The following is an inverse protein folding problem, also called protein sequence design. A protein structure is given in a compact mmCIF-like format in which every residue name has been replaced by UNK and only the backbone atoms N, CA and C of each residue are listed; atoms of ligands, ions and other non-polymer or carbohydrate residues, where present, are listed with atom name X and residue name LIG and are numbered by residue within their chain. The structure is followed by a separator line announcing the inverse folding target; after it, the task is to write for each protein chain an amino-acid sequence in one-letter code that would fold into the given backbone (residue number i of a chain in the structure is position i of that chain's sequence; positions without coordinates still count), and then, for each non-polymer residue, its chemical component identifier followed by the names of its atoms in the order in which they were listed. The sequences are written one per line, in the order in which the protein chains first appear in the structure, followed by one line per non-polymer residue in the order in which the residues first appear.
data_IF_962892699159
#
_entry.id   IF_962892699159
#
_cell.length_a   1.000
_cell.length_b   1.000
_cell.length_c   1.000
_cell.angle_alpha   90.00
_cell.angle_beta   90.00
_cell.angle_gamma   90.00
#
_symmetry.space_group_name_H-M   'P 1'
#
loop_
_entity.id
_entity.type
_entity.pdbx_description
1 polymer ?
#
# COMPACT_ATOMS: atom_id res chain seq x y z
N UNK A 1 -18.07 45.50 -6.20
CA UNK A 1 -17.78 45.46 -5.23
C UNK A 1 -16.95 44.17 -5.28
N UNK A 2 -17.12 42.98 -5.49
CA UNK A 2 -16.53 41.38 -5.53
C UNK A 2 -14.87 41.54 -5.96
N UNK A 3 -14.57 42.29 -7.13
CA UNK A 3 -13.46 42.54 -7.70
C UNK A 3 -12.23 42.85 -7.16
N UNK A 4 -12.03 43.67 -6.07
CA UNK A 4 -11.16 43.94 -5.09
C UNK A 4 -10.55 43.02 -4.30
N UNK A 5 -11.89 42.68 -3.33
CA UNK A 5 -11.59 41.51 -2.64
C UNK A 5 -11.16 40.10 -2.92
N UNK A 6 -11.59 39.96 -4.14
CA UNK A 6 -11.06 38.51 -4.67
C UNK A 6 -9.55 38.45 -4.89
N UNK A 7 -8.57 39.95 -5.70
CA UNK A 7 -7.10 39.88 -6.29
C UNK A 7 -6.47 39.74 -4.28
N UNK A 8 -7.32 40.29 -3.49
CA UNK A 8 -6.34 40.30 -2.38
C UNK A 8 -6.35 38.81 -1.51
N UNK A 9 -7.98 38.40 -1.61
CA UNK A 9 -8.01 37.07 -1.12
C UNK A 9 -6.51 35.73 -1.81
N UNK A 10 -6.44 35.78 -3.07
CA UNK A 10 -5.85 34.90 -3.39
C UNK A 10 -4.59 35.15 -3.22
N UNK A 11 -3.85 36.65 -3.08
CA UNK A 11 -2.90 36.91 -2.38
C UNK A 11 -2.57 36.74 -1.03
N UNK A 12 -3.11 36.60 -0.51
CA UNK A 12 -3.00 36.30 1.23
C UNK A 12 -3.01 34.92 1.34
N UNK A 13 -3.67 33.80 0.15
CA UNK A 13 -3.76 32.34 -0.03
C UNK A 13 -2.38 31.60 -0.48
N UNK A 14 -1.91 32.62 -1.08
CA UNK A 14 -0.23 31.80 -1.22
C UNK A 14 1.19 32.27 -0.53
N UNK A 15 0.61 32.44 1.13
CA UNK A 15 1.43 32.39 1.42
C UNK A 15 3.31 32.84 0.87
N UNK A 16 3.54 33.79 0.29
CA UNK A 16 4.74 33.84 -0.31
C UNK A 16 5.67 34.63 0.50
N UNK A 17 6.50 34.76 1.15
CA UNK A 17 7.63 35.24 1.93
C UNK A 17 8.35 36.00 0.54
N UNK A 18 7.97 37.40 0.69
CA UNK A 18 8.95 38.44 0.29
C UNK A 18 10.50 37.86 -0.56
N UNK A 19 10.64 37.43 -1.68
CA UNK A 19 11.80 37.59 -1.93
C UNK A 19 11.96 38.30 -3.72
N UNK A 20 12.67 39.24 -4.15
CA UNK A 20 12.48 39.51 -5.11
C UNK A 20 11.67 41.16 -5.69
N UNK A 21 11.67 41.99 -5.64
CA UNK A 21 10.92 43.08 -6.04
C UNK A 21 11.06 42.95 -7.63
N UNK A 22 11.04 41.89 -8.09
CA UNK A 22 10.48 42.16 -9.87
C UNK A 22 9.72 43.43 -10.16
N UNK A 23 9.88 44.60 -10.99
CA UNK A 23 9.06 45.73 -11.21
C UNK A 23 8.04 44.65 -11.81
N UNK A 24 6.64 45.73 -11.36
CA UNK A 24 5.52 45.06 -11.65
C UNK A 24 5.35 45.23 -13.49
N UNK A 25 5.24 44.05 -13.92
CA UNK A 25 5.03 44.06 -15.48
C UNK A 25 3.76 44.68 -16.35
N UNK A 26 3.13 45.35 -15.44
CA UNK A 26 1.86 45.95 -15.66
C UNK A 26 2.09 47.94 -15.59
N UNK A 27 1.37 48.24 -16.71
CA UNK A 27 1.87 49.54 -17.18
C UNK A 27 0.67 50.75 -15.91
N UNK A 28 -0.59 49.65 -16.45
CA UNK A 28 -1.88 50.48 -15.47
C UNK A 28 -1.91 49.86 -14.20
N UNK A 29 -0.96 49.87 -13.42
CA UNK A 29 -1.09 49.01 -12.13
C UNK A 29 0.22 49.87 -11.45
N UNK A 30 -0.06 51.55 -11.40
CA UNK A 30 1.05 52.22 -10.78
C UNK A 30 1.76 51.97 -9.47
N UNK A 31 2.90 52.07 -8.58
CA UNK A 31 3.15 51.50 -7.44
C UNK A 31 2.56 52.22 -6.09
N UNK A 32 1.96 53.42 -6.65
CA UNK A 32 0.78 53.91 -5.20
C UNK A 32 -0.37 53.41 -5.42
N UNK A 33 -0.63 52.41 -6.40
CA UNK A 33 -2.02 51.71 -6.63
C UNK A 33 -2.03 50.68 -5.06
N UNK A 34 -3.00 50.80 -4.36
CA UNK A 34 -3.53 49.42 -3.84
C UNK A 34 -3.30 48.11 -3.81
N UNK A 35 -3.70 48.03 -5.11
CA UNK A 35 -3.43 46.77 -5.28
C UNK A 35 -2.13 46.04 -6.16
N UNK A 36 -1.05 46.83 -6.42
CA UNK A 36 0.44 47.40 -6.62
C UNK A 36 1.07 45.82 -5.87
N UNK A 37 1.39 45.76 -5.24
CA UNK A 37 2.26 44.43 -4.51
C UNK A 37 1.20 43.27 -4.19
N UNK A 38 -0.30 43.34 -4.79
CA UNK A 38 -1.16 41.98 -4.70
C UNK A 38 -0.48 41.80 -6.29
N UNK A 39 -1.09 42.49 -6.94
CA UNK A 39 -0.63 42.04 -8.63
C UNK A 39 0.71 42.27 -8.85
N UNK A 40 1.75 42.39 -8.56
CA UNK A 40 2.87 41.84 -8.77
C UNK A 40 3.26 40.56 -8.31
N UNK A 41 3.46 40.49 -7.06
CA UNK A 41 2.91 38.86 -6.39
C UNK A 41 2.25 37.70 -7.37
N UNK A 42 0.97 37.88 -7.44
CA UNK A 42 0.20 37.18 -8.57
C UNK A 42 1.53 37.26 -9.81
N UNK A 43 1.67 37.99 -9.90
CA UNK A 43 2.45 37.88 -12.00
C UNK A 43 3.76 37.03 -11.76
N UNK A 44 4.57 37.56 -10.50
CA UNK A 44 6.01 36.97 -10.30
C UNK A 44 5.42 35.65 -9.89
N UNK A 45 4.50 35.22 -9.29
CA UNK A 45 4.20 33.81 -9.37
C UNK A 45 3.58 33.26 -10.32
N UNK A 46 3.41 34.03 -11.73
CA UNK A 46 2.65 33.60 -12.68
C UNK A 46 1.48 32.90 -12.64
N UNK A 47 0.70 33.52 -12.11
CA UNK A 47 -0.66 33.56 -11.87
C UNK A 47 -1.73 34.02 -12.52
N UNK A 48 -1.21 35.32 -12.54
CA UNK A 48 -1.55 36.68 -13.46
C UNK A 48 -1.07 37.02 -14.57
N UNK A 49 -1.00 36.78 -15.91
CA UNK A 49 0.19 37.35 -17.22
C UNK A 49 -0.64 38.64 -18.15
N UNK A 50 -1.61 39.69 -17.14
CA UNK A 50 -2.49 40.24 -18.21
C UNK A 50 -2.96 39.97 -19.17
N UNK A 51 -3.18 40.84 -19.96
CA UNK A 51 -4.04 40.75 -21.15
C UNK A 51 -2.96 40.53 -22.47
N UNK A 52 -1.20 40.94 -22.28
CA UNK A 52 -0.95 40.63 -23.48
C UNK A 52 -0.09 42.02 -24.76
N UNK A 53 -1.25 42.92 -23.53
CA UNK A 53 -0.49 44.55 -24.42
C UNK A 53 0.10 45.66 -22.93
N UNK A 54 0.66 44.32 -22.03
CA UNK A 54 1.57 45.27 -21.03
C UNK A 54 0.76 46.13 -19.84
N UNK A 55 -0.48 45.65 -19.58
CA UNK A 55 -1.63 45.94 -19.16
C UNK A 55 -2.14 44.72 -17.89
N UNK A 56 -2.58 45.21 -16.68
CA UNK A 56 -3.43 44.25 -16.01
C UNK A 56 -4.93 44.19 -15.97
N UNK A 57 -5.25 45.55 -16.66
CA UNK A 57 -6.72 45.25 -16.91
C UNK A 57 -8.15 45.71 -16.45
N UNK A 58 -7.18 45.95 -14.57
CA UNK A 58 -8.06 46.06 -13.68
C UNK A 58 -9.35 46.50 -13.51
N UNK A 59 -10.04 47.10 -14.42
CA UNK A 59 -11.27 47.90 -14.90
C UNK A 59 -11.74 47.34 -15.91
N UNK A 60 -11.51 46.17 -16.14
CA UNK A 60 -12.01 45.22 -16.88
C UNK A 60 -12.60 44.58 -16.72
N UNK A 61 -13.93 44.30 -17.21
CA UNK A 61 -15.21 43.11 -16.63
C UNK A 61 -14.24 41.77 -17.19
N UNK A 62 -14.25 40.64 -16.70
CA UNK A 62 -13.49 39.34 -16.46
C UNK A 62 -14.98 38.71 -16.53
N UNK A 63 -14.64 37.72 -17.60
CA UNK A 63 -15.47 36.46 -17.39
C UNK A 63 -15.01 35.46 -16.48
N UNK A 64 -16.12 34.90 -16.50
CA UNK A 64 -16.05 33.26 -15.51
C UNK A 64 -15.10 32.69 -15.96
N UNK A 65 -14.57 32.48 -17.30
CA UNK A 65 -13.83 31.67 -17.39
C UNK A 65 -11.92 32.22 -17.90
N UNK A 66 -12.32 33.32 -17.83
CA UNK A 66 -10.87 34.02 -17.41
C UNK A 66 -10.86 33.96 -15.90
N UNK A 67 -11.39 33.74 -14.50
CA UNK A 67 -11.22 33.30 -13.38
C UNK A 67 -10.91 32.10 -13.42
N UNK A 68 -11.53 31.30 -13.97
CA UNK A 68 -11.51 30.10 -13.90
C UNK A 68 -9.65 29.80 -14.40
N UNK A 69 -9.23 30.42 -14.88
CA UNK A 69 -7.89 30.10 -15.79
C UNK A 69 -6.64 30.44 -14.58
N UNK A 70 -7.62 31.78 -13.78
CA UNK A 70 -6.35 32.69 -12.66
C UNK A 70 -6.89 31.44 -11.66
N UNK A 71 -7.61 31.01 -11.37
CA UNK A 71 -7.73 29.94 -10.09
C UNK A 71 -7.15 28.66 -10.31
N UNK A 72 -7.16 28.17 -11.82
CA UNK A 72 -6.66 26.24 -12.17
C UNK A 72 -4.85 26.74 -11.95
N UNK A 73 -4.95 28.36 -12.12
CA UNK A 73 -3.22 28.39 -12.36
C UNK A 73 -2.81 28.55 -10.52
N UNK A 74 -3.37 29.29 -9.82
CA UNK A 74 -3.24 29.49 -8.31
C UNK A 74 -3.24 27.60 -7.85
N UNK A 75 -3.95 27.18 -8.51
CA UNK A 75 -4.24 25.03 -7.65
C UNK A 75 -2.83 25.21 -7.79
N UNK A 76 -2.56 25.01 -9.33
CA UNK A 76 -1.39 24.46 -9.89
C UNK A 76 -0.17 24.84 -8.94
N UNK A 77 -0.17 26.11 -8.58
CA UNK A 77 1.00 26.46 -7.75
C UNK A 77 1.12 25.95 -6.21
N UNK A 78 -0.03 25.12 -6.13
CA UNK A 78 -0.51 25.20 -4.06
C UNK A 78 -0.86 25.87 -3.68
N UNK A 79 -1.51 26.75 -3.98
CA UNK A 79 -2.50 28.01 -3.06
C UNK A 79 -3.50 27.28 -2.86
N UNK A 80 -4.50 28.00 -1.79
CA UNK A 80 -5.09 26.98 -1.06
C UNK A 80 -6.29 27.84 -1.86
N UNK A 81 -7.68 27.21 -2.85
CA UNK A 81 -8.45 28.29 -3.27
C UNK A 81 -9.58 27.50 -3.01
N UNK A 82 -10.12 26.22 -2.69
CA UNK A 82 -10.97 25.31 -2.69
C UNK A 82 -12.51 26.17 -2.78
N UNK A 83 -12.72 27.04 -2.07
CA UNK A 83 -13.69 27.52 -2.07
C UNK A 83 -14.19 28.44 -3.85
N UNK A 84 -12.97 29.09 -4.16
CA UNK A 84 -13.14 29.16 -5.71
C UNK A 84 -13.26 28.43 -6.31
N UNK A 85 -12.10 27.57 -6.55
CA UNK A 85 -12.60 26.12 -6.94
C UNK A 85 -14.08 25.41 -7.26
N UNK A 86 -14.52 25.15 -6.30
CA UNK A 86 -15.78 25.42 -5.96
C UNK A 86 -17.14 26.08 -6.74
N UNK A 87 -16.38 27.60 -6.56
CA UNK A 87 -17.21 28.71 -7.46
C UNK A 87 -17.34 28.69 -8.71
N UNK A 88 -15.85 28.27 -9.45
CA UNK A 88 -15.57 28.08 -10.50
C UNK A 88 -15.38 26.30 -11.17
N UNK A 89 -16.25 25.67 -10.32
CA UNK A 89 -16.00 23.90 -11.03
C UNK A 89 -16.51 23.89 -12.57
N UNK A 90 -17.62 24.46 -12.93
CA UNK A 90 -17.74 24.22 -14.25
C UNK A 90 -16.83 24.48 -15.23
N UNK A 91 -16.77 25.96 -14.61
CA UNK A 91 -15.57 26.28 -16.36
C UNK A 91 -14.13 25.38 -15.95
N UNK A 92 -13.90 25.47 -15.11
CA UNK A 92 -12.79 24.45 -14.28
C UNK A 92 -13.13 23.35 -15.16
N UNK A 93 -13.41 22.48 -15.23
CA UNK A 93 -14.42 21.30 -16.10
C UNK A 93 -14.18 21.46 -17.38
N UNK A 94 -14.39 22.15 -17.90
CA UNK A 94 -14.57 22.70 -19.27
C UNK A 94 -13.00 23.11 -19.86
N UNK A 95 -12.23 23.62 -18.85
CA UNK A 95 -11.14 24.45 -19.51
C UNK A 95 -10.29 23.15 -19.31
N UNK A 96 -10.76 22.05 -19.49
CA UNK A 96 -9.80 20.47 -18.78
C UNK A 96 -9.20 20.69 -17.86
N UNK A 97 -9.43 21.53 -16.62
CA UNK A 97 -9.03 21.05 -15.49
C UNK A 97 -9.72 20.21 -14.38
N UNK A 98 -9.76 19.27 -15.05
CA UNK A 98 -10.07 18.17 -14.90
C UNK A 98 -8.90 17.10 -13.95
N UNK A 99 -8.00 18.11 -13.75
CA UNK A 99 -6.83 17.76 -13.43
C UNK A 99 -6.31 17.49 -11.96
N UNK A 100 -7.55 17.92 -10.78
CA UNK A 100 -7.13 17.82 -9.82
C UNK A 100 -8.59 16.68 -9.75
N UNK A 101 -9.48 16.40 -9.90
CA UNK A 101 -10.78 15.14 -9.95
C UNK A 101 -10.11 13.84 -11.22
N UNK A 102 -9.23 14.07 -12.28
CA UNK A 102 -8.62 13.43 -12.98
C UNK A 102 -7.09 13.21 -12.37
N UNK A 103 -6.51 13.60 -11.82
CA UNK A 103 -5.30 13.61 -11.02
C UNK A 103 -5.51 12.43 -10.17
N UNK A 104 -6.37 12.64 -9.57
CA UNK A 104 -7.05 11.17 -8.69
C UNK A 104 -7.51 10.80 -9.30
N UNK A 105 -8.47 10.77 -10.19
CA UNK A 105 -8.61 9.50 -11.41
C UNK A 105 -7.28 8.55 -12.42
N UNK A 106 -6.22 9.48 -12.39
CA UNK A 106 -5.23 9.43 -13.40
C UNK A 106 -4.46 8.21 -12.64
N UNK A 107 -3.91 8.80 -11.62
CA UNK A 107 -3.06 7.94 -10.50
C UNK A 107 -4.09 7.32 -9.85
N UNK A 108 -4.69 6.41 -10.81
CA UNK A 108 -5.75 5.17 -9.79
C UNK A 108 -4.90 3.61 -10.16
N UNK A 109 -3.03 4.24 -10.44
CA UNK A 109 -2.28 2.95 -10.58
C UNK A 109 -1.12 3.25 -10.39
N UNK A 110 -0.87 2.97 -8.84
CA UNK A 110 0.22 3.12 -8.46
C UNK A 110 1.38 2.01 -8.80
N UNK A 111 2.86 2.21 -9.14
CA UNK A 111 3.48 1.56 -9.28
C UNK A 111 4.81 1.54 -8.57
N UNK A 112 4.72 0.27 -7.37
CA UNK A 112 6.10 0.54 -6.44
C UNK A 112 7.14 -0.64 -6.64
N UNK A 113 8.02 -0.57 -6.30
CA UNK A 113 9.26 -1.83 -6.33
C UNK A 113 10.18 -2.04 -5.44
N UNK A 114 10.37 -3.27 -5.62
CA UNK A 114 11.04 -3.71 -4.12
C UNK A 114 12.46 -4.47 -4.54
N UNK A 115 13.46 -4.34 -4.36
CA UNK A 115 15.00 -5.19 -4.50
C UNK A 115 15.62 -6.43 -3.37
N UNK A 116 15.43 -6.96 -3.69
CA UNK A 116 16.34 -7.55 -2.63
C UNK A 116 17.20 -8.45 -3.19
N UNK A 117 18.64 -8.35 -2.42
CA UNK A 117 19.67 -9.38 -2.81
C UNK A 117 19.72 -10.13 -1.53
N UNK A 118 20.34 -11.49 -1.91
CA UNK A 118 20.11 -12.66 -0.87
C UNK A 118 21.76 -13.43 -0.91
N UNK A 119 22.58 -13.49 -0.16
CA UNK A 119 24.00 -14.46 -0.25
C UNK A 119 23.53 -15.15 1.06
N UNK A 120 23.68 -16.32 1.12
CA UNK A 120 24.06 -17.24 1.86
C UNK A 120 24.82 -18.94 1.28
N UNK A 121 25.83 -18.72 2.19
CA UNK A 121 27.00 -19.74 2.19
C UNK A 121 26.36 -21.13 3.10
N UNK A 122 26.42 -21.95 2.69
CA UNK A 122 26.73 -23.44 3.51
C UNK A 122 28.08 -24.12 3.59
N UNK A 123 28.31 -23.96 4.72
CA UNK A 123 29.30 -24.90 5.28
C UNK A 123 29.18 -26.35 6.28
N UNK A 124 30.16 -27.42 6.29
CA UNK A 124 29.91 -28.19 7.34
C UNK A 124 29.66 -29.59 6.34
N UNK A 125 28.76 -30.71 6.51
CA UNK A 125 28.59 -32.09 6.59
C UNK A 125 27.13 -31.75 5.26
N UNK A 126 26.36 -30.11 5.43
CA UNK A 126 25.73 -30.07 4.16
C UNK A 126 26.34 -29.64 2.73
N UNK A 127 27.45 -29.46 2.64
CA UNK A 127 28.26 -28.92 1.74
C UNK A 127 28.73 -30.54 1.26
N UNK A 128 29.11 -31.41 2.24
CA UNK A 128 29.34 -32.87 1.87
C UNK A 128 28.30 -33.45 0.87
N UNK A 129 26.99 -33.32 1.45
CA UNK A 129 25.80 -33.94 0.94
C UNK A 129 25.32 -33.44 -0.20
N UNK A 130 25.26 -32.52 -0.65
CA UNK A 130 24.34 -31.43 -1.24
C UNK A 130 25.81 -30.71 -2.52
N UNK A 131 26.39 -30.75 -2.05
CA UNK A 131 27.71 -29.56 -2.85
C UNK A 131 27.84 -28.33 -2.56
N UNK A 132 28.81 -27.72 -2.76
CA UNK A 132 28.93 -26.03 -2.46
C UNK A 132 27.73 -25.20 -2.88
N UNK A 133 26.72 -25.06 -2.13
CA UNK A 133 25.76 -24.08 -2.57
C UNK A 133 25.55 -22.45 -1.78
N UNK A 134 26.57 -21.84 -2.62
CA UNK A 134 26.35 -20.40 -1.89
C UNK A 134 24.90 -19.99 -3.11
N UNK A 135 24.21 -19.97 -2.54
CA UNK A 135 23.00 -19.06 -2.69
C UNK A 135 22.82 -17.91 -2.98
N UNK A 136 22.93 -17.60 -4.08
CA UNK A 136 23.50 -15.97 -4.89
C UNK A 136 22.23 -15.29 -5.64
N UNK A 137 21.17 -14.69 -4.85
CA UNK A 137 19.83 -14.58 -5.37
C UNK A 137 19.20 -12.83 -5.63
N UNK A 138 19.47 -12.76 -6.42
CA UNK A 138 18.53 -11.21 -6.63
C UNK A 138 16.84 -11.79 -6.45
N UNK A 139 15.84 -10.69 -6.11
CA UNK A 139 14.84 -10.57 -6.45
C UNK A 139 14.31 -9.69 -6.39
N UNK A 140 13.48 -9.29 -7.78
CA UNK A 140 13.18 -7.80 -7.66
C UNK A 140 11.33 -8.71 -8.26
N UNK A 141 10.58 -7.33 -7.29
CA UNK A 141 9.42 -7.37 -7.45
C UNK A 141 8.69 -6.04 -7.92
N UNK A 142 7.62 -6.31 -8.62
CA UNK A 142 7.13 -4.67 -8.65
C UNK A 142 5.32 -4.85 -8.29
N UNK A 143 5.10 -4.00 -7.65
CA UNK A 143 3.41 -3.63 -7.29
C UNK A 143 2.85 -2.63 -7.89
N UNK A 144 2.02 -3.49 -8.91
CA UNK A 144 0.36 -2.28 -9.62
C UNK A 144 -0.64 -2.56 -8.57
N UNK A 145 -0.88 -1.11 -8.05
CA UNK A 145 -1.81 -0.79 -6.61
C UNK A 145 -2.79 -0.06 -7.58
N UNK A 146 -4.42 -0.35 -7.59
CA UNK A 146 -5.11 0.83 -7.86
C UNK A 146 -6.59 0.59 -7.55
N UNK A 147 -7.31 1.84 -7.50
CA UNK A 147 -9.05 1.38 -7.64
C UNK A 147 -9.56 1.51 -8.11
N UNK A 148 -10.84 0.06 -8.21
CA UNK A 148 -11.83 0.34 -9.38
C UNK A 148 -13.18 0.69 -8.88
N UNK A 149 -13.11 1.11 -8.04
CA UNK A 149 -13.85 2.33 -7.70
C UNK A 149 -13.68 2.80 -6.34
N UNK A 150 -14.66 3.70 -5.36
CA UNK A 150 -14.36 3.94 -3.82
C UNK A 150 -14.14 3.07 -2.75
N UNK A 151 -14.82 1.95 -3.22
CA UNK A 151 -14.67 0.82 -2.16
C UNK A 151 -13.81 -0.34 -2.29
N UNK A 152 -13.75 -0.53 -3.70
CA UNK A 152 -12.62 -1.66 -4.38
C UNK A 152 -11.35 -1.30 -4.74
N UNK A 153 -10.32 -1.68 -4.54
CA UNK A 153 -8.84 -1.80 -4.58
C UNK A 153 -8.32 -3.01 -5.79
N UNK A 154 -6.91 -3.05 -6.47
CA UNK A 154 -7.03 -4.49 -6.96
C UNK A 154 -5.23 -4.23 -6.88
N UNK A 155 -4.45 -5.30 -6.59
CA UNK A 155 -3.06 -5.42 -6.33
C UNK A 155 -2.53 -6.46 -7.64
N UNK A 156 -1.77 -6.09 -8.10
CA UNK A 156 -0.77 -7.43 -8.74
C UNK A 156 0.62 -7.35 -8.09
N UNK A 157 1.20 -8.47 -8.35
CA UNK A 157 2.47 -8.44 -8.02
C UNK A 157 3.14 -9.32 -9.15
N UNK A 158 4.31 -8.64 -9.73
CA UNK A 158 5.23 -9.63 -10.95
C UNK A 158 6.71 -9.58 -9.84
N UNK A 159 6.92 -10.63 -10.04
CA UNK A 159 8.46 -11.41 -9.38
C UNK A 159 9.42 -12.32 -10.05
N UNK A 160 10.50 -11.37 -10.11
CA UNK A 160 11.34 -12.29 -10.81
C UNK A 160 12.30 -12.71 -9.62
N UNK A 161 13.02 -13.44 -9.74
CA UNK A 161 14.44 -14.36 -9.04
C UNK A 161 15.53 -14.54 -10.39
N UNK A 162 16.49 -13.96 -10.01
CA UNK A 162 17.60 -14.72 -10.54
C UNK A 162 18.49 -15.14 -9.33
N UNK A 163 19.30 -16.55 -10.10
CA UNK A 163 20.43 -16.74 -9.25
C UNK A 163 22.12 -16.93 -10.48
N UNK A 164 22.23 -15.43 -9.22
CA UNK A 164 23.37 -15.14 -9.84
C UNK A 164 24.80 -15.73 -9.75
N UNK A 165 24.67 -17.28 -9.30
CA UNK A 165 25.91 -17.89 -9.11
C UNK A 165 26.00 -19.06 -10.01
N UNK A 166 24.71 -19.50 -10.78
CA UNK A 166 25.08 -20.43 -11.57
C UNK A 166 23.79 -20.50 -12.84
N UNK A 167 23.46 -19.45 -13.09
CA UNK A 167 22.37 -18.62 -14.38
C UNK A 167 23.02 -17.49 -14.99
N UNK A 168 22.86 -17.38 -16.12
CA UNK A 168 22.88 -16.35 -16.79
C UNK A 168 22.10 -15.02 -16.77
N UNK A 169 21.18 -15.00 -16.13
CA UNK A 169 19.96 -13.93 -15.45
C UNK A 169 18.48 -14.33 -16.05
N UNK A 170 18.54 -15.32 -16.74
CA UNK A 170 17.19 -15.87 -17.37
C UNK A 170 16.44 -16.62 -16.93
N UNK A 171 16.19 -16.03 -15.75
CA UNK A 171 15.09 -16.97 -14.93
C UNK A 171 12.99 -16.20 -15.08
N UNK A 172 12.48 -17.07 -14.63
CA UNK A 172 10.83 -16.96 -15.32
C UNK A 172 10.81 -15.68 -14.08
N UNK A 173 9.72 -14.50 -15.04
CA UNK A 173 8.77 -13.58 -14.08
C UNK A 173 7.64 -13.95 -14.35
N UNK A 174 7.17 -14.03 -13.03
CA UNK A 174 5.57 -14.91 -12.61
C UNK A 174 5.02 -13.42 -12.11
N UNK A 175 3.55 -13.53 -12.54
CA UNK A 175 2.74 -12.60 -11.53
C UNK A 175 2.16 -13.54 -10.47
N UNK A 176 2.52 -13.25 -9.10
CA UNK A 176 2.67 -14.25 -8.35
C UNK A 176 1.44 -13.85 -7.05
N UNK A 177 1.10 -12.94 -7.32
CA UNK A 177 -0.15 -12.45 -6.46
C UNK A 177 -1.13 -11.09 -7.53
N UNK A 178 -2.37 -11.60 -7.47
CA UNK A 178 -3.13 -10.84 -8.19
C UNK A 178 -4.69 -11.03 -7.52
N UNK A 179 -5.28 -9.55 -7.10
CA UNK A 179 -6.43 -9.77 -5.96
C UNK A 179 -7.34 -8.87 -5.80
N UNK A 180 -8.42 -8.86 -5.46
CA UNK A 180 -8.91 -7.60 -5.50
C UNK A 180 -9.19 -7.12 -3.54
N UNK A 181 -9.42 -6.20 -2.96
CA UNK A 181 -9.63 -5.33 -2.19
C UNK A 181 -10.57 -4.63 -2.21
N UNK A 182 -11.97 -4.88 -0.99
CA UNK A 182 -13.06 -4.08 -1.10
C UNK A 182 -13.93 -4.28 0.37
N UNK A 183 -15.20 -3.60 0.36
CA UNK A 183 -15.81 -3.82 1.73
C UNK A 183 -17.69 -4.03 0.62
N UNK A 184 -17.87 -5.19 1.40
CA UNK A 184 -19.08 -5.61 0.94
C UNK A 184 -20.22 -5.36 2.16
N UNK A 185 -21.20 -4.90 2.61
CA UNK A 185 -21.94 -4.85 3.35
C UNK A 185 -21.02 -5.31 5.06
N UNK A 186 -20.51 -4.60 5.17
CA UNK A 186 -19.67 -4.51 6.50
C UNK A 186 -18.51 -5.51 6.47
N UNK A 187 -18.12 -6.13 5.91
CA UNK A 187 -17.39 -7.33 5.53
C UNK A 187 -16.07 -6.58 5.08
N UNK A 188 -14.69 -6.62 5.27
CA UNK A 188 -13.67 -6.30 4.30
C UNK A 188 -13.57 -7.35 3.37
N UNK A 189 -13.80 -7.48 2.14
CA UNK A 189 -13.20 -9.03 1.42
C UNK A 189 -11.47 -8.66 0.22
N UNK A 190 -11.19 -9.59 0.62
CA UNK A 190 -10.14 -10.26 -0.64
C UNK A 190 -10.19 -11.13 -1.38
N UNK A 191 -10.32 -11.36 -2.59
CA UNK A 191 -10.46 -11.92 -3.43
C UNK A 191 -9.34 -12.43 -4.39
N UNK A 192 -8.75 -13.68 -4.76
CA UNK A 192 -7.41 -14.03 -5.87
C UNK A 192 -6.25 -14.08 -5.20
N UNK A 193 -5.64 -14.45 -6.25
CA UNK A 193 -4.32 -14.90 -5.83
C UNK A 193 -3.59 -13.77 -4.74
N UNK A 194 -3.57 -14.23 -3.43
CA UNK A 194 -3.75 -13.05 -2.53
C UNK A 194 -2.30 -13.74 -1.12
N UNK A 195 -1.74 -12.96 -0.80
CA UNK A 195 -1.22 -13.12 0.79
C UNK A 195 -1.91 -13.70 1.88
N UNK A 196 -1.82 -15.04 2.18
CA UNK A 196 -2.45 -15.51 2.92
C UNK A 196 -1.37 -15.81 4.40
N UNK A 197 -1.97 -15.20 5.62
CA UNK A 197 -0.90 -15.69 6.65
C UNK A 197 -1.49 -16.22 7.73
N UNK A 198 -1.55 -17.47 7.83
CA UNK A 198 -2.03 -18.07 8.88
C UNK A 198 -1.40 -18.51 10.58
N UNK A 199 -2.30 -18.83 11.19
CA UNK A 199 -1.56 -18.42 12.47
C UNK A 199 -0.29 -17.75 12.69
N UNK A 200 -0.28 -16.32 12.33
CA UNK A 200 0.75 -15.74 12.58
C UNK A 200 2.00 -15.74 11.72
N UNK A 201 1.68 -16.72 10.74
CA UNK A 201 3.10 -16.92 9.73
C UNK A 201 3.54 -18.27 9.91
N UNK A 202 2.93 -18.65 11.25
CA UNK A 202 3.33 -20.39 12.03
C UNK A 202 2.89 -21.67 11.19
N UNK A 203 2.16 -21.45 10.65
CA UNK A 203 1.09 -22.30 9.50
C UNK A 203 1.07 -22.31 8.50
N UNK A 204 0.85 -20.89 7.69
CA UNK A 204 1.14 -20.67 6.48
C UNK A 204 1.95 -18.54 6.17
N UNK A 205 2.20 -18.34 5.52
CA UNK A 205 3.02 -17.11 5.12
C UNK A 205 3.41 -17.34 3.78
N UNK A 206 2.45 -17.33 2.58
CA UNK A 206 3.04 -17.30 1.54
C UNK A 206 1.34 -16.97 0.29
N UNK A 207 1.51 -17.23 -0.78
CA UNK A 207 0.04 -16.41 -1.37
C UNK A 207 -0.29 -18.04 -2.00
N UNK A 208 -2.13 -17.55 -1.80
CA UNK A 208 -2.63 -18.81 -2.10
C UNK A 208 -3.79 -18.05 -2.90
N UNK A 209 -4.37 -19.01 -3.67
CA UNK A 209 -5.82 -18.19 -4.23
C UNK A 209 -6.80 -18.52 -3.33
N UNK A 210 -7.69 -17.84 -2.80
CA UNK A 210 -8.47 -17.07 -1.78
C UNK A 210 -9.53 -16.47 -2.23
N UNK A 211 -11.05 -16.75 -1.13
CA UNK A 211 -11.61 -15.92 -0.88
C UNK A 211 -11.87 -15.51 0.43
N UNK A 212 -11.43 -14.39 0.73
CA UNK A 212 -11.18 -13.96 2.62
C UNK A 212 -12.42 -13.12 3.07
N UNK A 213 -13.20 -13.25 4.07
CA UNK A 213 -14.13 -12.40 4.53
C UNK A 213 -13.65 -11.88 6.10
N UNK A 214 -13.42 -10.79 6.26
CA UNK A 214 -13.46 -10.20 7.69
C UNK A 214 -14.50 -9.19 8.28
N UNK A 215 -14.61 -9.86 9.69
CA UNK A 215 -15.75 -8.74 9.81
C UNK A 215 -15.09 -7.90 11.44
N UNK A 216 -15.33 -6.85 11.96
CA UNK A 216 -15.08 -6.15 13.00
C UNK A 216 -13.86 -5.42 12.80
N UNK A 217 -13.99 -4.46 14.45
CA UNK A 217 -12.85 -3.56 14.20
C UNK A 217 -11.62 -4.13 15.29
N UNK A 218 -12.00 -3.77 16.75
CA UNK A 218 -11.14 -4.10 17.79
C UNK A 218 -11.22 -6.26 17.93
N UNK A 219 -12.28 -6.01 17.74
CA UNK A 219 -12.82 -7.93 17.84
C UNK A 219 -12.57 -8.08 16.01
N UNK A 220 -11.64 -8.87 15.75
CA UNK A 220 -12.40 -9.21 13.75
C UNK A 220 -12.82 -10.89 13.80
N UNK A 221 -13.50 -10.77 13.30
CA UNK A 221 -13.97 -12.37 12.79
C UNK A 221 -13.87 -12.11 11.11
N UNK A 222 -12.76 -13.41 10.88
CA UNK A 222 -12.60 -14.03 9.50
C UNK A 222 -12.80 -15.34 9.08
N UNK A 223 -13.10 -15.48 8.13
CA UNK A 223 -12.93 -16.42 7.33
C UNK A 223 -12.79 -16.65 6.30
N UNK A 224 -12.10 -17.52 5.59
CA UNK A 224 -11.63 -18.27 4.36
C UNK A 224 -11.48 -19.23 3.55
N UNK A 225 -12.23 -19.31 2.00
CA UNK A 225 -12.16 -20.49 1.27
C UNK A 225 -11.37 -20.24 0.28
N UNK A 226 -10.58 -21.29 -0.50
CA UNK A 226 -9.56 -21.35 -1.98
C UNK A 226 -8.58 -22.96 -1.53
N UNK A 227 -7.70 -22.63 -2.44
CA UNK A 227 -6.74 -23.46 -2.48
C UNK A 227 -5.45 -22.66 -2.18
N UNK A 228 -4.43 -23.49 -2.11
CA UNK A 228 -2.89 -23.49 -2.13
C UNK A 228 -2.11 -24.31 -3.16
N UNK A 229 -1.43 -23.97 -4.22
CA UNK A 229 -1.23 -24.20 -5.15
C UNK A 229 0.25 -23.74 -5.62
N UNK A 230 1.07 -22.90 -4.58
CA UNK A 230 2.44 -22.22 -4.46
C UNK A 230 3.35 -22.83 -3.94
N UNK A 231 4.15 -23.95 -4.78
CA UNK A 231 4.48 -24.41 -4.55
C UNK A 231 5.96 -24.52 -3.67
N UNK A 232 6.50 -23.11 -3.92
CA UNK A 232 7.82 -22.97 -2.54
C UNK A 232 7.21 -22.09 -1.50
N UNK A 233 5.70 -22.52 -0.84
CA UNK A 233 5.12 -22.80 0.28
C UNK A 233 6.00 -23.94 0.48
N UNK A 234 6.35 -24.92 0.02
CA UNK A 234 6.75 -26.24 0.97
C UNK A 234 5.42 -27.06 0.64
N UNK A 235 4.32 -27.29 0.86
CA UNK A 235 2.91 -27.66 0.29
C UNK A 235 2.40 -27.08 -0.57
N UNK A 236 1.16 -27.87 -1.21
CA UNK A 236 0.01 -27.44 -1.66
C UNK A 236 -1.42 -28.18 -0.95
N UNK A 237 -2.33 -27.89 -1.36
CA UNK A 237 -3.40 -28.19 -1.18
C UNK A 237 -4.81 -27.78 -1.79
N UNK A 238 -5.60 -28.28 -2.45
CA UNK A 238 -6.66 -28.64 -3.36
C UNK A 238 -7.56 -27.84 -2.83
N UNK A 239 -8.09 -28.28 -1.82
CA UNK A 239 -8.85 -27.32 -0.77
C UNK A 239 -8.20 -26.62 0.68
N UNK A 240 -8.35 -25.16 0.64
CA UNK A 240 -8.24 -24.58 2.07
C UNK A 240 -9.01 -23.99 2.48
N UNK A 241 -9.67 -23.75 3.73
CA UNK A 241 -10.48 -22.95 4.39
C UNK A 241 -10.17 -23.16 5.76
N UNK A 242 -10.90 -22.22 6.29
CA UNK A 242 -10.78 -21.77 7.72
C UNK A 242 -11.26 -20.51 8.59
N UNK A 243 -11.40 -20.25 9.64
CA UNK A 243 -12.25 -19.40 10.89
C UNK A 243 -10.90 -19.26 11.36
N UNK A 244 -10.89 -17.29 12.07
CA UNK A 244 -9.96 -17.30 12.80
C UNK A 244 -10.73 -15.84 13.73
N UNK A 245 -10.77 -15.67 14.96
CA UNK A 245 -11.14 -14.63 15.75
C UNK A 245 -9.71 -14.20 16.59
N UNK A 246 -9.73 -12.99 16.50
CA UNK A 246 -8.36 -11.98 17.08
C UNK A 246 -9.13 -10.73 17.23
N UNK A 247 -8.66 -10.16 18.67
CA UNK A 247 -8.56 -9.27 19.35
C UNK A 247 -7.69 -8.66 20.04
N UNK A 248 -8.08 -7.75 20.64
CA UNK A 248 -7.03 -6.48 21.37
C UNK A 248 -7.69 -6.20 23.07
N UNK A 249 -7.10 -6.91 23.67
CA UNK A 249 -8.02 -6.37 25.47
C UNK A 249 -6.73 -5.40 25.82
N UNK A 250 -6.67 -4.37 25.99
CA UNK A 250 -5.56 -3.19 26.59
C UNK A 250 -4.12 -3.67 25.84
N UNK A 251 -3.41 -4.21 26.31
CA UNK A 251 -1.64 -4.53 26.07
C UNK A 251 -1.48 -5.93 25.52
N UNK A 252 -2.88 -6.82 25.96
CA UNK A 252 -2.88 -8.22 24.97
C UNK A 252 -3.82 -8.44 23.53
N UNK A 253 -2.90 -9.30 22.85
CA UNK A 253 -3.13 -9.32 21.65
C UNK A 253 -3.22 -10.48 21.91
N UNK A 254 -4.74 -10.90 21.51
CA UNK A 254 -5.35 -12.92 21.33
C UNK A 254 -5.53 -13.10 20.12
N UNK A 255 -5.03 -14.05 19.34
CA UNK A 255 -5.73 -15.11 18.27
C UNK A 255 -5.86 -15.97 18.77
N UNK A 256 -7.25 -16.82 18.03
CA UNK A 256 -7.23 -18.35 17.75
C UNK A 256 -7.95 -18.39 16.24
N UNK A 257 -7.57 -19.64 16.13
CA UNK A 257 -8.27 -20.30 14.45
C UNK A 257 -7.98 -21.24 14.13
N UNK A 258 -8.92 -21.83 12.95
CA UNK A 258 -9.03 -23.66 12.85
C UNK A 258 -9.43 -23.74 11.09
N UNK A 259 -8.10 -24.26 11.02
CA UNK A 259 -7.42 -24.27 9.22
C UNK A 259 -7.74 -25.60 8.87
N UNK A 260 -8.57 -25.75 7.80
CA UNK A 260 -8.40 -27.45 7.19
C UNK A 260 -8.17 -27.13 5.84
N UNK A 261 -7.24 -28.46 5.53
CA UNK A 261 -6.26 -28.86 4.13
C UNK A 261 -7.13 -30.09 3.25
N UNK A 262 -7.56 -30.28 2.38
CA UNK A 262 -7.66 -31.70 1.85
C UNK A 262 -6.56 -31.47 0.50
N UNK A 263 -6.54 -32.51 0.55
CA UNK A 263 -5.28 -33.09 -0.49
C UNK A 263 -4.45 -32.88 -0.33
N UNK A 264 -3.35 -32.51 1.25
CA UNK A 264 -2.22 -31.97 0.77
C UNK A 264 -1.19 -32.58 0.96
N UNK A 265 -0.77 -31.91 -0.36
CA UNK A 265 0.64 -32.41 -0.42
C UNK A 265 2.27 -31.96 0.02
N UNK A 266 2.77 -31.87 0.98
CA UNK A 266 3.80 -31.83 1.08
C UNK A 266 5.29 -32.20 0.63
N UNK A 267 5.34 -32.90 -0.92
CA UNK A 267 6.21 -32.53 -1.58
C UNK A 267 7.01 -34.29 -1.16
N UNK A 268 6.93 -34.97 0.39
CA UNK A 268 7.08 -36.29 0.55
C UNK A 268 5.83 -36.92 0.71
N UNK A 269 5.18 -36.82 1.47
CA UNK A 269 3.56 -37.14 2.11
C UNK A 269 2.48 -36.37 1.20
N UNK A 270 1.57 -37.40 1.16
CA UNK A 270 0.06 -36.81 0.47
C UNK A 270 -0.85 -37.14 2.01
N UNK A 271 -1.82 -36.24 2.37
CA UNK A 271 -2.17 -36.39 3.02
C UNK A 271 -3.30 -36.18 2.46
N UNK A 272 -4.69 -36.80 3.13
CA UNK A 272 -6.29 -36.43 2.03
C UNK A 272 -6.21 -35.17 3.08
N UNK A 273 -6.68 -35.36 4.85
CA UNK A 273 -7.17 -34.33 5.32
C UNK A 273 -6.18 -34.07 6.49
N UNK A 274 -6.04 -32.81 6.76
CA UNK A 274 -5.36 -32.18 7.97
C UNK A 274 -5.78 -30.99 8.36
N UNK A 275 -6.61 -30.97 9.62
CA UNK A 275 -6.86 -29.69 10.05
C UNK A 275 -6.35 -29.34 11.42
N UNK A 276 -6.03 -28.40 11.86
CA UNK A 276 -4.76 -27.29 12.49
C UNK A 276 -5.66 -26.58 13.51
N UNK A 277 -6.02 -26.41 14.26
CA UNK A 277 -6.18 -25.21 15.46
C UNK A 277 -5.17 -24.62 16.39
N UNK A 278 -5.63 -23.57 16.09
CA UNK A 278 -4.15 -22.29 16.82
C UNK A 278 -4.57 -21.51 17.90
N UNK A 279 -4.37 -21.23 19.14
CA UNK A 279 -4.61 -20.00 20.24
C UNK A 279 -3.43 -19.68 20.46
N UNK A 280 -3.32 -18.06 20.23
CA UNK A 280 -1.68 -17.35 20.70
C UNK A 280 -2.13 -16.08 21.65
N UNK A 281 -1.26 -15.61 22.24
CA UNK A 281 -1.64 -14.37 22.90
C UNK A 281 -0.39 -13.60 22.51
N UNK A 282 -0.32 -12.38 22.49
CA UNK A 282 1.04 -11.63 22.18
C UNK A 282 0.86 -9.96 23.53
N UNK A 283 1.77 -10.09 24.24
CA UNK A 283 1.81 -9.06 25.81
C UNK A 283 3.05 -8.36 25.23
N UNK A 284 2.43 -6.60 25.18
CA UNK A 284 3.00 -5.70 24.84
C UNK A 284 3.29 -4.95 26.11
N UNK A 285 4.82 -4.84 26.69
CA UNK A 285 5.70 -4.39 27.29
C UNK A 285 5.90 -2.59 27.14
N UNK A 286 5.55 -2.21 25.96
CA UNK A 286 5.88 -1.10 25.25
C UNK A 286 6.91 -1.56 24.33
N UNK A 287 7.83 -0.74 24.19
CA UNK A 287 8.86 -1.51 23.42
C UNK A 287 9.76 -3.19 22.90
N UNK A 288 9.07 -3.83 24.37
CA UNK A 288 8.95 -5.26 23.93
C UNK A 288 7.75 -5.48 23.67
N UNK A 289 7.82 -7.07 23.18
CA UNK A 289 6.59 -7.78 22.84
C UNK A 289 6.61 -9.39 23.20
N UNK A 290 6.06 -10.04 24.17
CA UNK A 290 6.13 -11.26 24.08
C UNK A 290 5.60 -12.21 23.56
N UNK A 291 4.77 -13.10 22.93
CA UNK A 291 3.88 -14.00 22.34
C UNK A 291 4.29 -15.70 22.65
N UNK A 292 3.05 -16.04 23.06
CA UNK A 292 3.21 -17.68 22.66
C UNK A 292 1.86 -17.91 22.04
N UNK A 293 2.02 -19.36 21.07
CA UNK A 293 1.11 -19.73 20.28
C UNK A 293 1.37 -21.28 20.46
N UNK A 294 0.28 -21.65 20.60
CA UNK A 294 -0.11 -23.26 20.86
C UNK A 294 -0.73 -23.32 18.68
N UNK A 295 -0.51 -25.02 18.48
CA UNK A 295 -0.86 -25.53 17.69
C UNK A 295 -1.12 -26.38 17.71
N UNK A 296 -1.72 -27.46 17.17
CA UNK A 296 -2.70 -28.72 17.41
C UNK A 296 -3.17 -29.18 16.33
N UNK A 297 -2.95 -30.28 15.32
CA UNK A 297 -3.28 -30.88 14.34
C UNK A 297 -3.86 -32.18 14.71
N UNK A 298 -4.34 -32.17 13.46
CA UNK A 298 -5.32 -34.14 13.63
C UNK A 298 -4.61 -34.96 12.09
N UNK A 299 -3.54 -34.58 12.14
CA UNK A 299 -2.61 -35.13 11.15
C UNK A 299 -3.47 -37.04 11.11
N UNK A 300 -3.87 -37.40 9.91
CA UNK A 300 -4.28 -38.81 10.11
C UNK A 300 -3.14 -39.80 9.95
N UNK A 301 -3.98 -40.75 10.62
CA UNK A 301 -2.89 -42.05 11.23
C UNK A 301 -1.52 -42.15 11.06
N UNK A 302 -1.58 -42.21 9.49
CA UNK A 302 -0.20 -43.45 8.38
C UNK A 302 0.95 -42.15 8.75
N UNK A 303 0.47 -40.44 9.58
CA UNK A 303 1.98 -39.34 9.46
C UNK A 303 2.23 -39.83 10.61
N UNK A 304 1.48 -40.03 11.96
CA UNK A 304 1.33 -40.14 13.27
C UNK A 304 2.53 -41.64 13.25
N UNK A 305 1.93 -42.51 12.95
CA UNK A 305 2.73 -43.49 12.54
C UNK A 305 3.90 -43.97 12.30
N UNK A 306 4.36 -42.58 11.74
CA UNK A 306 6.03 -42.57 11.29
C UNK A 306 6.89 -41.46 12.26
N UNK A 307 5.62 -41.25 13.64
CA UNK A 307 6.21 -40.38 14.49
C UNK A 307 6.15 -38.69 14.42
N UNK A 308 5.04 -38.19 13.35
CA UNK A 308 5.21 -36.86 13.52
C UNK A 308 4.32 -36.57 14.70
N UNK A 309 5.23 -35.25 14.96
CA UNK A 309 4.09 -34.53 16.39
C UNK A 309 2.60 -34.12 16.07
N UNK A 310 2.08 -34.31 16.29
CA UNK A 310 0.58 -33.54 16.12
C UNK A 310 0.53 -32.04 17.04
N UNK A 311 1.47 -31.54 17.62
CA UNK A 311 1.33 -30.42 18.47
C UNK A 311 2.46 -29.70 18.47
N UNK A 312 2.43 -28.31 18.52
CA UNK A 312 3.71 -27.16 18.72
C UNK A 312 2.88 -26.40 19.42
N UNK A 313 4.42 -25.71 19.57
CA UNK A 313 4.25 -24.18 20.16
C UNK A 313 5.37 -23.33 20.05
N UNK A 314 5.04 -22.32 19.54
CA UNK A 314 5.47 -20.67 19.63
C UNK A 314 5.94 -20.08 21.07
N UNK A 315 7.34 -19.80 20.71
CA UNK A 315 7.62 -18.43 22.40
C UNK A 315 8.13 -17.56 20.96
N UNK A 316 7.77 -16.48 21.25
CA UNK A 316 8.06 -15.50 20.05
C UNK A 316 8.64 -14.43 21.64
N UNK A 317 9.88 -13.61 21.09
CA UNK A 317 10.13 -12.02 21.38
C UNK A 317 10.89 -11.12 20.66
N UNK A 318 10.09 -9.92 20.77
CA UNK A 318 10.92 -8.39 20.04
C UNK A 318 10.89 -7.43 20.79
N UNK A 319 11.84 -6.50 20.26
CA UNK A 319 12.32 -5.17 21.00
C UNK A 319 12.27 -3.93 19.86
N UNK A 320 11.10 -3.30 20.02
CA UNK A 320 11.03 -2.42 18.85
C UNK A 320 10.41 -3.28 16.84
N UNK A 321 10.42 -4.42 17.71
CA UNK A 321 10.26 -5.18 15.87
C UNK A 321 11.14 -5.55 15.05
N UNK A 322 11.94 -5.92 14.23
CA UNK A 322 12.96 -6.22 13.41
C UNK A 322 12.39 -5.41 12.29
N UNK A 323 13.35 -4.38 12.17
CA UNK A 323 13.20 -2.97 11.44
C UNK A 323 14.15 -2.81 10.49
N UNK A 324 14.73 -3.16 9.39
CA UNK A 324 15.95 -3.52 8.33
C UNK A 324 16.48 -1.78 8.07
N UNK A 325 15.41 -1.06 8.39
CA UNK A 325 16.41 0.69 8.50
C UNK A 325 16.38 1.25 9.85
N UNK A 326 16.24 0.30 11.05
CA UNK A 326 16.82 0.61 12.66
C UNK A 326 17.47 -0.12 13.58
N UNK A 327 18.42 0.45 13.33
CA UNK A 327 19.55 -0.43 14.65
C UNK A 327 18.67 -0.23 15.86
N UNK A 328 19.38 -1.59 16.05
CA UNK A 328 19.23 -1.94 17.88
C UNK A 328 17.73 -2.73 17.72
N UNK A 329 17.21 -2.89 16.38
CA UNK A 329 15.67 -3.51 16.68
C UNK A 329 15.85 -5.10 16.27
N UNK A 330 15.18 -6.00 16.86
CA UNK A 330 15.46 -7.21 16.72
C UNK A 330 13.64 -7.92 16.86
N UNK A 331 13.47 -8.88 16.35
CA UNK A 331 12.59 -9.89 16.38
C UNK A 331 12.35 -11.06 16.51
#
# INVERSE_FOLDING_TARGET
MMKKTLVLAMAMALGVTASAYAANPFSDVPAGHWAYDAVNRLAAAGIVDGYGDGNFGGERLMTRYEMAQIVAKAMAKGANVDRLAAEFADELDSLGVRVAALEKKADNVKITGQIRYEYAGRDGDFKKTKGSVAKNRLRTRLFVNGSVNEDWTYTARIQNDQNLANDSGDEDTKLNQAYVTGKLGGFNVMAGKAPVFLANGNLYDDTAEVIQLTYGKNVKISGYWGQITEKDSGYTADKAYGASLSGKIGRLDLAAGYDKFEDLDAGFTKISNNAVWNAGANYNFGDFILGAMYLNSDISDKAVEKGADTDGFVISAAYKGAKAAKQGTWG
#
